data_IF_712164503105
#
_entry.id   IF_712164503105
#
_cell.length_a   1.000
_cell.length_b   1.000
_cell.length_c   1.000
_cell.angle_alpha   90.00
_cell.angle_beta   90.00
_cell.angle_gamma   90.00
#
_symmetry.space_group_name_H-M   'P 1'
#
loop_
_entity.id
_entity.type
_entity.pdbx_description
1 polymer ?
#
# COMPACT_ATOMS: atom_id res chain seq x y z
N UNK A 1 -36.90 55.80 -65.66
CA UNK A 1 -35.90 54.63 -66.00
C UNK A 1 -37.01 53.13 -65.40
N UNK A 2 -38.02 52.67 -65.66
CA UNK A 2 -37.79 52.13 -66.30
C UNK A 2 -38.23 50.01 -65.37
N UNK A 3 -39.70 50.21 -65.14
CA UNK A 3 -40.80 49.28 -66.17
C UNK A 3 -39.13 47.84 -65.78
N UNK A 4 -39.60 46.19 -65.35
CA UNK A 4 -41.65 46.00 -65.80
C UNK A 4 -41.43 44.38 -64.70
N UNK A 5 -42.38 44.18 -63.96
CA UNK A 5 -43.77 43.62 -64.54
C UNK A 5 -43.07 42.02 -64.40
N UNK A 6 -44.07 41.03 -64.31
CA UNK A 6 -43.87 39.38 -63.19
C UNK A 6 -44.82 38.43 -64.70
N UNK A 7 -43.72 37.67 -65.07
CA UNK A 7 -43.71 36.14 -65.87
C UNK A 7 -43.11 35.35 -65.30
N UNK A 8 -43.50 34.05 -64.57
CA UNK A 8 -44.18 33.22 -65.43
C UNK A 8 -43.12 32.06 -65.75
N UNK A 9 -43.40 30.71 -64.64
CA UNK A 9 -43.28 29.30 -65.37
C UNK A 9 -42.15 28.93 -65.92
N UNK A 10 -41.27 27.65 -65.44
CA UNK A 10 -41.22 26.29 -65.75
C UNK A 10 -40.16 25.81 -65.04
N UNK A 11 -40.88 24.26 -64.74
CA UNK A 11 -40.02 23.12 -63.95
C UNK A 11 -38.66 22.65 -64.47
N UNK A 12 -38.09 22.55 -63.94
CA UNK A 12 -36.95 21.24 -64.34
C UNK A 12 -36.24 20.53 -63.43
N UNK A 13 -36.72 19.57 -62.78
CA UNK A 13 -36.73 19.20 -61.71
C UNK A 13 -35.83 17.74 -62.17
N UNK A 14 -33.96 17.69 -62.53
CA UNK A 14 -33.72 16.57 -62.89
C UNK A 14 -33.34 16.35 -61.33
N UNK A 15 -33.42 14.71 -61.18
CA UNK A 15 -33.26 14.24 -59.58
C UNK A 15 -32.45 13.58 -59.47
N UNK A 16 -31.14 13.85 -58.72
CA UNK A 16 -30.07 13.16 -58.47
C UNK A 16 -30.55 12.64 -57.14
N UNK A 17 -30.83 11.14 -57.49
CA UNK A 17 -31.41 10.12 -56.58
C UNK A 17 -29.83 9.53 -56.07
N UNK A 18 -29.46 10.30 -54.85
CA UNK A 18 -28.17 9.75 -53.99
C UNK A 18 -28.83 8.83 -52.80
N UNK A 19 -27.95 8.03 -53.47
CA UNK A 19 -28.05 5.92 -52.45
C UNK A 19 -28.43 6.72 -50.76
N UNK A 20 -29.07 6.55 -50.63
CA UNK A 20 -29.71 6.31 -48.78
C UNK A 20 -29.15 5.58 -48.12
N UNK A 21 -28.35 4.84 -48.79
CA UNK A 21 -27.65 3.68 -47.71
C UNK A 21 -25.93 4.12 -47.61
N UNK A 22 -25.70 5.37 -48.04
CA UNK A 22 -24.09 5.90 -48.05
C UNK A 22 -23.89 6.56 -46.45
N UNK A 23 -25.37 7.36 -46.45
CA UNK A 23 -25.60 8.74 -45.57
C UNK A 23 -25.68 7.74 -43.92
N UNK A 24 -26.57 6.86 -43.92
CA UNK A 24 -26.64 5.67 -42.54
C UNK A 24 -25.67 5.39 -42.27
N UNK A 25 -24.47 4.85 -42.92
CA UNK A 25 -23.38 4.32 -42.97
C UNK A 25 -22.27 5.39 -42.06
N UNK A 26 -22.57 6.67 -42.29
CA UNK A 26 -21.42 7.79 -42.24
C UNK A 26 -22.15 8.50 -40.49
N UNK A 27 -23.31 8.14 -40.39
CA UNK A 27 -23.82 8.42 -39.46
C UNK A 27 -23.96 8.08 -37.92
N UNK A 28 -23.48 6.63 -38.15
CA UNK A 28 -23.59 5.20 -37.28
C UNK A 28 -21.66 5.24 -36.35
N UNK A 29 -20.94 6.23 -37.07
CA UNK A 29 -19.27 5.81 -36.71
C UNK A 29 -19.31 7.19 -35.77
N UNK A 30 -19.83 7.74 -36.25
CA UNK A 30 -19.44 9.49 -35.19
C UNK A 30 -20.09 8.72 -34.19
N UNK A 31 -21.49 8.41 -34.04
CA UNK A 31 -22.10 8.30 -32.61
C UNK A 31 -21.06 7.24 -31.49
N UNK A 32 -20.00 6.23 -32.43
CA UNK A 32 -19.40 5.31 -31.37
C UNK A 32 -18.30 5.84 -30.85
N UNK A 33 -17.71 7.14 -31.46
CA UNK A 33 -16.33 7.61 -31.13
C UNK A 33 -16.95 8.78 -29.64
N UNK A 34 -18.33 8.84 -29.64
CA UNK A 34 -18.89 10.11 -28.81
C UNK A 34 -19.11 9.34 -27.49
N UNK A 35 -18.99 7.88 -27.06
CA UNK A 35 -18.71 7.25 -26.41
C UNK A 35 -17.78 6.26 -25.20
N UNK A 36 -16.68 6.44 -26.37
CA UNK A 36 -15.33 5.87 -26.39
C UNK A 36 -15.07 7.01 -24.83
N UNK A 37 -15.34 6.43 -23.42
CA UNK A 37 -14.35 6.80 -22.55
C UNK A 37 -13.28 6.27 -22.88
N UNK A 38 -12.03 7.01 -22.23
CA UNK A 38 -10.64 6.37 -22.72
C UNK A 38 -10.75 5.61 -21.60
N UNK A 39 -10.72 3.99 -21.68
CA UNK A 39 -10.31 2.95 -21.05
C UNK A 39 -9.44 3.39 -20.22
N UNK A 40 -9.60 4.03 -19.24
CA UNK A 40 -8.38 4.28 -17.85
C UNK A 40 -7.90 2.81 -17.72
N UNK A 41 -6.73 2.39 -18.56
CA UNK A 41 -6.32 1.59 -18.03
C UNK A 41 -5.28 0.72 -16.70
N UNK A 42 -5.01 2.36 -15.86
CA UNK A 42 -4.48 3.10 -15.22
C UNK A 42 -5.32 3.04 -13.72
N UNK A 43 -6.49 2.62 -13.78
CA UNK A 43 -7.41 2.48 -12.93
C UNK A 43 -6.63 1.49 -11.72
N UNK A 44 -6.45 2.31 -10.06
CA UNK A 44 -5.78 1.34 -9.09
C UNK A 44 -6.77 -0.05 -9.28
N UNK A 45 -7.77 0.56 -8.65
CA UNK A 45 -9.46 -0.51 -8.55
C UNK A 45 -9.13 -1.55 -9.85
N UNK A 46 -9.29 -1.21 -11.11
CA UNK A 46 -9.35 -2.28 -12.21
C UNK A 46 -8.13 -2.96 -12.08
N UNK A 47 -6.89 -2.38 -11.39
CA UNK A 47 -5.46 -3.19 -11.83
C UNK A 47 -5.53 -3.59 -10.45
N UNK A 48 -5.92 -3.72 -9.41
CA UNK A 48 -5.81 -4.59 -8.82
C UNK A 48 -6.87 -5.86 -8.75
N UNK A 49 -7.96 -5.71 -9.50
CA UNK A 49 -9.09 -6.43 -9.54
C UNK A 49 -8.00 -7.48 -10.84
N UNK A 50 -7.54 -7.23 -11.87
CA UNK A 50 -6.92 -7.49 -12.56
C UNK A 50 -6.18 -8.34 -12.21
N UNK A 51 -5.35 -7.95 -11.47
CA UNK A 51 -4.37 -9.10 -10.33
C UNK A 51 -4.63 -9.99 -9.90
N UNK A 52 -5.52 -10.01 -9.38
CA UNK A 52 -6.41 -11.04 -8.52
C UNK A 52 -6.90 -12.26 -9.73
N UNK A 53 -7.78 -11.47 -10.46
CA UNK A 53 -9.09 -12.50 -11.20
C UNK A 53 -8.25 -13.00 -12.31
N UNK A 54 -7.16 -12.19 -13.21
CA UNK A 54 -6.78 -12.64 -14.37
C UNK A 54 -6.72 -13.81 -14.62
N UNK A 55 -7.11 -14.84 -15.21
CA UNK A 55 -6.06 -16.18 -15.63
C UNK A 55 -5.23 -16.26 -16.03
N UNK A 56 -4.91 -15.67 -17.20
CA UNK A 56 -3.84 -15.81 -18.04
C UNK A 56 -2.22 -14.81 -17.11
N UNK A 57 -1.50 -15.73 -16.87
CA UNK A 57 -0.39 -15.03 -15.80
C UNK A 57 0.07 -13.56 -16.73
N UNK A 58 0.19 -13.87 -17.38
CA UNK A 58 0.73 -12.53 -18.62
C UNK A 58 -0.22 -11.01 -18.27
N UNK A 59 -1.33 -11.34 -17.93
CA UNK A 59 -2.38 -9.63 -18.20
C UNK A 59 -1.70 -9.54 -16.46
N UNK A 60 -1.70 -10.69 -15.57
CA UNK A 60 -1.36 -10.26 -13.98
C UNK A 60 -0.08 -9.85 -13.97
N UNK A 61 1.07 -9.95 -14.42
CA UNK A 61 2.10 -9.71 -14.83
C UNK A 61 2.43 -7.83 -15.16
N UNK A 62 1.00 -7.95 -16.34
CA UNK A 62 0.82 -6.44 -16.80
C UNK A 62 0.11 -5.69 -15.39
N UNK A 63 -0.87 -6.68 -14.85
CA UNK A 63 -1.14 -5.29 -13.88
C UNK A 63 -0.49 -4.96 -12.62
N UNK A 64 0.30 -6.32 -12.09
CA UNK A 64 1.40 -5.69 -10.97
C UNK A 64 2.55 -4.72 -11.94
N UNK A 65 3.11 -4.57 -12.80
CA UNK A 65 3.67 -3.69 -13.48
C UNK A 65 3.05 -2.19 -13.58
N UNK A 66 2.10 -2.17 -13.90
CA UNK A 66 0.96 -0.80 -14.21
C UNK A 66 0.99 -0.56 -12.59
N UNK A 67 0.75 -0.78 -11.18
CA UNK A 67 0.51 -0.66 -9.84
C UNK A 67 1.94 -0.04 -9.66
N UNK A 68 3.00 -0.32 -10.15
CA UNK A 68 4.15 0.64 -9.44
C UNK A 68 4.45 1.25 -10.01
N UNK A 69 3.13 2.68 -10.90
CA UNK A 69 3.17 3.60 -11.23
C UNK A 69 2.72 4.37 -10.12
N UNK A 70 1.92 3.58 -9.50
CA UNK A 70 0.36 4.49 -8.10
C UNK A 70 1.65 4.61 -6.69
N UNK A 71 2.21 5.24 -6.63
CA UNK A 71 3.27 6.05 -5.63
C UNK A 71 2.48 6.46 -4.35
N UNK A 72 2.16 6.06 -3.01
CA UNK A 72 1.45 6.42 -2.33
C UNK A 72 0.34 5.78 -2.15
N UNK A 73 -0.59 4.92 -3.08
CA UNK A 73 -1.63 4.20 -2.95
C UNK A 73 -1.44 2.81 -1.90
N UNK A 74 -1.58 2.97 -0.70
CA UNK A 74 -1.76 1.74 0.23
C UNK A 74 -2.51 0.91 -0.56
N UNK A 75 -3.55 0.81 -1.14
CA UNK A 75 -4.38 -0.35 -1.40
C UNK A 75 -3.39 -1.07 -2.78
N UNK A 76 -2.42 -0.14 -3.47
CA UNK A 76 -1.40 -1.12 -4.68
C UNK A 76 -0.62 -1.40 -3.59
N UNK A 77 0.12 -1.45 -2.82
CA UNK A 77 0.82 -2.20 -2.00
C UNK A 77 0.27 -2.88 -1.79
N UNK A 78 -0.77 -2.92 -1.16
CA UNK A 78 -1.45 -4.31 0.01
C UNK A 78 -1.25 -5.74 -1.21
N UNK A 79 -1.84 -4.84 -2.33
CA UNK A 79 -2.36 -6.13 -3.76
C UNK A 79 -0.80 -6.60 -4.14
N UNK A 80 0.01 -5.65 -4.22
CA UNK A 80 1.60 -6.57 -4.53
C UNK A 80 2.02 -7.06 -3.84
N UNK A 81 2.00 -6.82 -2.21
CA UNK A 81 2.14 -7.54 -1.59
C UNK A 81 1.97 -8.83 -1.39
N UNK A 82 0.31 -9.25 -1.63
CA UNK A 82 -0.28 -10.24 -1.03
C UNK A 82 -0.05 -10.81 -2.65
N UNK A 83 0.41 -10.57 -3.94
CA UNK A 83 0.24 -11.31 -4.89
C UNK A 83 2.51 -11.77 -5.16
N UNK A 84 3.43 -11.05 -4.69
CA UNK A 84 4.30 -11.40 -3.99
C UNK A 84 4.16 -13.01 -2.95
N UNK A 85 3.39 -13.08 -2.30
CA UNK A 85 3.43 -14.09 -0.94
C UNK A 85 2.62 -15.49 -1.73
N UNK A 86 1.40 -15.17 -2.32
CA UNK A 86 0.49 -16.22 -2.95
C UNK A 86 0.13 -16.53 -4.00
N UNK A 87 0.46 -15.36 -5.05
CA UNK A 87 0.41 -15.78 -6.43
C UNK A 87 1.51 -17.29 -6.99
N UNK A 88 0.78 -18.12 -7.53
CA UNK A 88 1.14 -19.52 -7.97
C UNK A 88 2.07 -19.51 -8.98
N UNK A 89 2.31 -18.03 -9.48
CA UNK A 89 3.16 -18.25 -11.07
C UNK A 89 4.34 -17.12 -10.45
N UNK A 90 5.63 -17.94 -10.52
CA UNK A 90 7.05 -17.39 -10.37
C UNK A 90 6.83 -15.87 -11.12
N UNK A 91 6.81 -16.02 -11.63
CA UNK A 91 6.82 -14.66 -12.69
C UNK A 91 6.22 -12.95 -12.55
N UNK A 92 5.13 -14.06 -11.84
CA UNK A 92 3.71 -12.62 -11.57
C UNK A 92 4.73 -11.98 -10.40
N UNK A 93 4.79 -13.56 -9.48
CA UNK A 93 5.35 -12.80 -7.63
C UNK A 93 7.02 -12.14 -7.89
N UNK A 94 7.78 -12.41 -9.25
CA UNK A 94 8.86 -11.74 -9.38
C UNK A 94 8.49 -10.13 -9.67
N UNK A 95 7.37 -9.93 -10.37
CA UNK A 95 7.15 -8.59 -11.03
C UNK A 95 6.44 -8.23 -9.85
N UNK A 96 5.73 -8.56 -8.95
CA UNK A 96 5.38 -8.08 -8.04
C UNK A 96 6.13 -7.46 -6.99
N UNK A 97 7.56 -8.59 -5.97
CA UNK A 97 8.14 -7.94 -5.78
C UNK A 97 9.52 -6.84 -6.38
N UNK A 98 9.66 -6.50 -7.95
CA UNK A 98 10.22 -5.30 -8.48
C UNK A 98 9.15 -4.16 -8.05
N UNK A 99 7.97 -4.57 -8.07
CA UNK A 99 6.83 -3.35 -8.03
C UNK A 99 6.76 -2.55 -6.72
N UNK A 100 6.89 -3.82 -5.90
CA UNK A 100 7.11 -3.07 -4.51
C UNK A 100 8.39 -2.32 -4.29
N UNK A 101 9.47 -2.90 -5.04
CA UNK A 101 10.77 -1.98 -4.77
C UNK A 101 10.36 -0.81 -5.25
N UNK A 102 10.28 -0.89 -6.26
CA UNK A 102 9.23 0.76 -7.36
C UNK A 102 8.68 1.41 -6.00
N UNK A 103 7.35 0.95 -5.42
CA UNK A 103 6.64 1.81 -4.68
C UNK A 103 8.08 2.57 -3.57
N UNK A 104 8.94 2.17 -3.33
CA UNK A 104 9.62 2.46 -2.05
C UNK A 104 9.17 2.11 -1.10
N UNK A 105 8.32 1.53 -0.74
CA UNK A 105 8.10 1.36 0.70
C UNK A 105 8.35 0.05 1.52
N UNK A 106 9.21 0.42 2.32
CA UNK A 106 9.93 -0.40 3.37
C UNK A 106 9.59 -1.18 4.21
N UNK A 107 8.37 -0.93 4.19
CA UNK A 107 7.45 -2.24 4.85
C UNK A 107 7.57 -3.15 3.83
N UNK A 108 7.94 -3.86 2.73
CA UNK A 108 7.74 -5.06 2.32
C UNK A 108 9.15 -5.41 2.52
N UNK A 109 9.64 -4.96 2.65
CA UNK A 109 11.44 -5.43 3.27
C UNK A 109 11.28 -6.88 3.72
N UNK A 110 10.50 -7.28 5.31
CA UNK A 110 10.73 -8.64 5.12
C UNK A 110 10.22 -9.40 4.52
N UNK A 111 9.25 -9.45 3.92
CA UNK A 111 8.41 -10.46 2.55
C UNK A 111 9.75 -10.17 1.22
N UNK A 112 10.38 -9.60 0.93
CA UNK A 112 11.19 -9.62 -0.10
C UNK A 112 12.47 -10.08 0.64
N UNK A 113 13.09 -9.86 1.68
CA UNK A 113 14.12 -10.59 2.11
C UNK A 113 14.03 -12.16 2.23
N UNK A 114 12.58 -12.55 2.82
CA UNK A 114 12.01 -13.99 2.55
C UNK A 114 12.22 -14.45 0.49
N UNK A 115 11.91 -13.46 -0.13
CA UNK A 115 11.51 -14.12 -1.22
C UNK A 115 12.91 -14.08 -1.73
N UNK A 116 14.36 -13.32 -1.13
CA UNK A 116 15.21 -12.87 -1.77
C UNK A 116 15.95 -14.68 -1.40
N UNK A 117 15.76 -14.83 -1.10
CA UNK A 117 16.06 -16.41 -0.44
C UNK A 117 15.54 -17.64 -1.09
N UNK A 118 14.43 -17.57 -2.24
CA UNK A 118 14.12 -18.76 -2.90
C UNK A 118 14.78 -19.18 -3.40
N UNK A 119 14.22 -20.42 -4.12
CA UNK A 119 14.61 -21.47 -5.08
C UNK A 119 13.94 -20.66 -6.44
N UNK A 120 13.47 -20.32 -6.60
CA UNK A 120 12.54 -19.48 -7.89
C UNK A 120 13.32 -18.63 -8.20
N UNK A 121 13.99 -18.45 -9.34
CA UNK A 121 15.41 -17.19 -9.37
C UNK A 121 15.00 -16.52 -9.93
N UNK A 122 13.74 -16.49 -10.88
CA UNK A 122 13.19 -14.63 -11.37
C UNK A 122 12.75 -14.19 -10.07
N UNK A 123 11.82 -14.62 -9.06
CA UNK A 123 11.63 -14.25 -7.68
C UNK A 123 12.97 -13.66 -6.79
N UNK A 124 13.78 -14.76 -6.62
CA UNK A 124 14.75 -14.53 -6.01
C UNK A 124 15.68 -13.25 -6.49
N UNK A 125 15.78 -12.75 -7.85
CA UNK A 125 16.54 -12.08 -8.72
C UNK A 125 15.87 -10.18 -8.72
N UNK A 126 14.60 -10.57 -8.49
CA UNK A 126 13.62 -9.78 -8.60
C UNK A 126 13.49 -8.50 -7.19
N UNK A 127 13.59 -9.56 -6.12
CA UNK A 127 13.78 -9.44 -4.96
C UNK A 127 14.70 -9.01 -4.36
N UNK A 128 15.80 -9.14 -4.39
CA UNK A 128 17.24 -8.97 -4.35
C UNK A 128 17.49 -7.05 -5.32
N UNK A 129 16.54 -7.76 -6.52
CA UNK A 129 16.77 -6.15 -6.88
C UNK A 129 15.84 -4.72 -6.34
N UNK A 130 14.66 -5.51 -5.83
CA UNK A 130 13.96 -4.44 -5.08
C UNK A 130 14.45 -4.30 -3.50
N UNK A 131 15.27 -4.84 -2.57
CA UNK A 131 16.25 -4.98 -1.54
C UNK A 131 17.41 -3.12 -1.86
N UNK A 132 17.94 -3.91 -3.21
CA UNK A 132 18.44 -2.74 -3.33
C UNK A 132 18.43 -1.12 -3.77
N UNK A 133 16.98 -1.19 -4.60
CA UNK A 133 16.07 0.39 -4.67
C UNK A 133 15.79 0.45 -3.25
N UNK A 134 15.22 -0.03 -2.65
CA UNK A 134 15.00 0.36 -1.00
C UNK A 134 16.03 0.30 0.21
N UNK A 135 16.97 0.09 -0.21
CA UNK A 135 18.53 0.43 0.05
C UNK A 135 18.46 1.68 -0.26
N UNK A 136 19.40 2.25 -1.46
CA UNK A 136 19.19 3.47 -2.02
C UNK A 136 18.51 4.86 -1.68
N UNK A 137 17.17 4.45 -1.02
CA UNK A 137 16.44 5.20 -0.52
C UNK A 137 16.24 5.27 0.73
N UNK A 138 17.17 4.25 1.76
CA UNK A 138 17.71 4.70 2.95
C UNK A 138 18.32 5.77 3.85
N UNK A 139 17.57 7.01 4.75
CA UNK A 139 18.49 7.78 4.82
C UNK A 139 19.43 6.99 5.53
N UNK A 140 20.84 8.22 5.69
CA UNK A 140 21.95 7.56 6.93
C UNK A 140 21.28 7.62 8.30
N UNK A 141 21.49 6.24 9.14
CA UNK A 141 21.08 6.28 10.38
C UNK A 141 22.47 6.03 11.32
N UNK A 142 22.30 7.23 12.34
CA UNK A 142 23.62 7.20 13.26
C UNK A 142 22.72 6.70 14.68
N UNK A 143 23.62 5.74 14.62
CA UNK A 143 23.83 4.25 16.10
C UNK A 143 24.60 5.62 17.46
N UNK A 144 25.06 6.33 17.13
CA UNK A 144 25.63 6.99 18.11
C UNK A 144 24.67 6.89 19.17
N UNK A 145 25.07 6.46 20.76
CA UNK A 145 24.50 6.60 21.68
C UNK A 145 23.22 5.25 21.87
N UNK A 146 23.15 5.15 20.92
CA UNK A 146 21.99 3.37 20.63
C UNK A 146 22.49 2.65 21.29
N UNK A 147 21.22 1.93 21.88
CA UNK A 147 21.50 0.70 22.71
C UNK A 147 20.66 -0.68 22.38
N UNK A 148 19.55 0.29 22.07
CA UNK A 148 18.51 -0.88 21.84
C UNK A 148 17.68 -0.88 20.03
N UNK A 149 17.92 -1.47 19.34
CA UNK A 149 17.00 -1.82 18.18
C UNK A 149 15.31 -2.50 18.50
N UNK A 150 14.51 -1.64 18.13
CA UNK A 150 13.16 -1.56 17.92
C UNK A 150 12.42 -2.12 16.84
N UNK A 151 12.13 -3.57 16.23
CA UNK A 151 11.28 -3.36 15.26
C UNK A 151 9.81 -3.20 15.49
N UNK A 152 9.15 -2.48 14.83
CA UNK A 152 7.68 -2.46 14.71
C UNK A 152 6.98 -3.13 13.96
N UNK A 153 6.31 -4.51 14.11
CA UNK A 153 5.23 -5.19 13.33
C UNK A 153 5.97 -6.80 14.13
N UNK A 154 5.09 -7.76 13.54
CA UNK A 154 3.95 -7.69 12.86
C UNK A 154 2.57 -6.91 13.32
N UNK A 155 1.44 -5.99 12.71
CA UNK A 155 0.73 -5.34 13.68
C UNK A 155 -0.68 -5.79 12.90
N UNK A 156 -1.71 -6.68 13.45
CA UNK A 156 -2.97 -7.04 12.79
C UNK A 156 -3.97 -6.02 13.45
N UNK A 157 -4.88 -5.79 12.52
CA UNK A 157 -6.03 -4.73 13.01
C UNK A 157 -7.33 -6.11 12.60
N UNK A 158 -8.36 -6.16 13.91
CA UNK A 158 -9.42 -6.81 13.72
C UNK A 158 -10.55 -5.48 13.96
N UNK A 159 -11.75 -6.08 13.47
CA UNK A 159 -12.70 -5.01 13.57
C UNK A 159 -13.48 -4.63 12.31
N UNK A 160 -14.24 -3.49 12.11
CA UNK A 160 -14.82 -3.08 10.50
C UNK A 160 -13.93 -2.06 10.36
N UNK A 161 -13.50 -1.70 9.28
CA UNK A 161 -12.94 -0.24 8.74
C UNK A 161 -12.80 -0.55 7.54
N UNK A 162 -13.12 0.20 6.70
CA UNK A 162 -13.14 0.05 5.24
C UNK A 162 -11.45 -0.02 4.38
N UNK A 163 -10.89 0.86 5.73
CA UNK A 163 -9.45 1.12 4.75
C UNK A 163 -8.45 0.19 6.41
N UNK A 164 -8.09 -1.50 6.43
CA UNK A 164 -7.29 -1.55 7.21
C UNK A 164 -5.66 -1.17 6.62
N UNK A 165 -5.34 -1.20 5.70
CA UNK A 165 -4.05 -0.80 5.57
C UNK A 165 -3.61 0.46 5.91
N UNK A 166 -4.47 1.61 5.47
CA UNK A 166 -4.17 3.08 5.77
C UNK A 166 -3.92 2.96 7.49
N UNK A 167 -4.88 2.22 7.88
CA UNK A 167 -4.73 2.39 9.46
C UNK A 167 -3.67 1.79 10.15
N UNK A 168 -3.43 0.79 9.71
CA UNK A 168 -1.98 0.07 10.06
C UNK A 168 -0.97 0.57 9.54
N UNK A 169 -0.51 1.39 8.51
CA UNK A 169 0.84 2.21 8.74
C UNK A 169 0.13 3.34 9.18
N UNK A 170 -1.17 3.93 9.59
CA UNK A 170 -0.74 5.08 11.09
C UNK A 170 -0.68 4.90 12.17
N UNK A 171 -1.12 3.40 12.98
CA UNK A 171 -0.60 3.12 13.49
C UNK A 171 1.02 2.72 13.91
N UNK A 172 1.68 2.31 12.49
CA UNK A 172 3.14 1.73 12.43
C UNK A 172 3.66 3.17 12.50
N UNK A 173 3.07 4.42 12.09
CA UNK A 173 3.87 5.29 12.32
C UNK A 173 3.65 6.35 13.67
N UNK A 174 2.79 6.06 14.74
CA UNK A 174 2.54 6.42 15.62
C UNK A 174 3.87 5.64 16.36
N UNK A 175 3.44 4.32 16.34
CA UNK A 175 4.02 3.89 17.01
C UNK A 175 6.13 3.84 16.93
N UNK A 176 6.08 4.29 15.51
CA UNK A 176 7.59 4.39 15.59
C UNK A 176 7.94 5.69 15.67
N UNK A 177 7.35 6.85 15.77
CA UNK A 177 7.31 7.78 16.52
C UNK A 177 7.63 7.92 18.31
N UNK A 178 6.76 7.22 18.42
CA UNK A 178 6.99 7.10 20.26
C UNK A 178 8.38 6.40 20.45
N UNK A 179 8.93 4.95 19.35
CA UNK A 179 10.51 4.46 19.70
C UNK A 179 11.11 5.36 19.62
N UNK A 180 11.22 6.52 18.51
CA UNK A 180 12.42 7.49 18.37
C UNK A 180 12.88 8.51 19.44
N UNK A 181 11.30 8.76 19.89
CA UNK A 181 11.38 9.91 21.19
C UNK A 181 12.45 9.27 22.38
N UNK A 182 12.45 7.84 22.32
CA UNK A 182 13.30 7.14 23.39
C UNK A 182 15.03 7.62 22.95
N UNK A 183 15.74 8.42 23.58
CA UNK A 183 17.24 8.51 22.57
C UNK A 183 18.21 7.34 22.58
N UNK A 184 18.11 6.68 23.27
CA UNK A 184 19.03 5.17 23.37
C UNK A 184 18.21 3.99 22.37
N UNK A 185 17.32 4.35 22.09
CA UNK A 185 16.58 3.77 21.14
C UNK A 185 16.46 3.96 19.38
N UNK A 186 16.62 2.90 18.43
CA UNK A 186 16.55 2.69 17.01
C UNK A 186 15.02 2.05 16.32
N UNK A 187 14.70 3.04 15.95
CA UNK A 187 13.81 1.69 14.65
C UNK A 187 13.93 1.48 13.49
N UNK A 188 14.87 2.08 13.31
CA UNK A 188 15.22 1.75 11.71
C UNK A 188 17.44 1.04 12.06
N UNK A 189 17.64 0.67 10.75
CA UNK A 189 19.27 -0.24 11.03
C UNK A 189 19.72 0.20 9.78
N UNK A 190 20.86 0.24 9.97
CA UNK A 190 21.76 1.03 8.41
C UNK A 190 21.42 0.24 6.93
N UNK A 191 20.89 0.31 5.94
CA UNK A 191 20.43 0.45 4.78
C UNK A 191 18.72 -0.08 4.75
N UNK A 192 18.08 0.22 6.19
CA UNK A 192 16.99 -0.23 5.93
C UNK A 192 16.66 -1.40 6.30
N UNK A 193 17.42 -2.44 5.88
CA UNK A 193 17.51 -4.06 6.39
C UNK A 193 17.08 -4.06 7.66
N UNK A 194 16.31 -5.57 8.08
CA UNK A 194 16.45 -6.38 9.34
C UNK A 194 17.54 -6.77 9.79
N UNK A 195 18.21 -6.14 11.05
CA UNK A 195 19.40 -6.91 11.21
C UNK A 195 19.46 -8.13 11.68
N UNK A 196 20.26 -8.72 11.79
CA UNK A 196 19.94 -10.57 11.84
C UNK A 196 20.77 -10.25 13.58
N UNK A 197 20.96 -11.54 14.30
CA UNK A 197 21.26 -11.67 15.41
C UNK A 197 23.17 -10.98 15.66
N UNK A 198 23.74 -11.70 14.47
CA UNK A 198 24.74 -10.97 14.63
C UNK A 198 25.57 -9.54 14.11
N UNK A 199 24.39 -8.99 12.89
CA UNK A 199 24.51 -7.16 12.64
C UNK A 199 24.58 -6.68 14.41
N UNK A 200 23.32 -7.15 15.06
CA UNK A 200 22.91 -6.81 15.98
C UNK A 200 24.37 -6.67 17.09
N UNK A 201 24.56 -8.06 17.44
CA UNK A 201 26.12 -8.01 17.98
C UNK A 201 27.40 -7.08 17.64
N UNK A 202 27.15 -7.20 16.39
CA UNK A 202 28.33 -6.42 15.84
C UNK A 202 28.34 -4.79 16.56
N UNK A 203 26.66 -4.37 16.53
CA UNK A 203 26.37 -3.15 16.32
C UNK A 203 26.12 -2.78 17.82
N UNK A 204 26.62 -3.77 18.92
CA UNK A 204 26.40 -3.70 20.18
C UNK A 204 24.68 -3.62 20.87
N UNK A 205 23.68 -3.91 20.02
CA UNK A 205 22.48 -3.17 20.21
C UNK A 205 21.88 -4.53 20.61
N UNK A 206 20.74 -4.20 21.72
CA UNK A 206 19.77 -5.75 22.12
C UNK A 206 18.77 -4.91 20.79
N UNK A 207 18.05 -6.34 20.64
CA UNK A 207 16.95 -6.57 19.57
C UNK A 207 15.94 -6.68 20.35
N UNK A 208 14.96 -5.86 20.26
CA UNK A 208 13.59 -6.27 20.28
C UNK A 208 12.17 -5.65 19.04
N UNK A 209 11.79 -6.69 19.55
CA UNK A 209 9.86 -6.17 18.64
C UNK A 209 9.07 -5.73 19.28
N UNK A 210 8.06 -4.82 18.93
CA UNK A 210 6.56 -5.06 18.92
C UNK A 210 5.62 -5.63 17.66
N UNK A 211 4.87 -6.75 18.38
CA UNK A 211 3.65 -7.35 17.91
C UNK A 211 2.57 -6.22 18.36
N UNK A 212 1.90 -5.95 17.78
CA UNK A 212 0.32 -5.26 18.11
C UNK A 212 -0.55 -5.46 17.23
N UNK A 213 -1.47 -5.48 18.41
CA UNK A 213 -3.12 -6.05 17.56
C UNK A 213 -3.76 -4.62 18.30
N UNK A 214 -4.42 -4.24 16.93
CA UNK A 214 -5.83 -3.11 17.17
C UNK A 214 -6.95 -4.02 16.92
N UNK A 215 -7.90 -3.87 17.92
CA UNK A 215 -9.33 -4.10 17.84
C UNK A 215 -10.08 -2.88 17.80
N UNK A 216 -10.83 -2.45 16.97
CA UNK A 216 -11.70 -1.51 16.59
C UNK A 216 -13.26 -1.85 16.80
N UNK A 217 -13.97 -1.54 17.79
CA UNK A 217 -15.13 -1.67 17.78
C UNK A 217 -16.11 -0.13 17.89
N UNK A 218 -17.12 -0.62 17.47
CA UNK A 218 -18.51 0.87 17.63
C UNK A 218 -19.56 0.95 18.51
N UNK A 219 -18.68 1.34 19.93
CA UNK A 219 -19.77 1.32 21.24
C UNK A 219 -20.74 2.77 21.24
N UNK A 220 -22.69 1.99 21.17
CA UNK A 220 -23.11 3.36 21.76
C UNK A 220 -22.88 4.96 21.08
N UNK A 221 -22.25 4.98 19.78
CA UNK A 221 -21.60 6.19 18.94
C UNK A 221 -20.39 6.78 19.34
N UNK A 222 -19.77 6.07 19.75
CA UNK A 222 -18.01 5.72 20.16
C UNK A 222 -17.31 4.94 19.37
N UNK A 223 -16.45 5.35 18.62
CA UNK A 223 -15.17 4.46 18.21
C UNK A 223 -14.25 4.13 19.17
N UNK A 224 -14.32 3.19 19.38
CA UNK A 224 -13.26 2.37 20.97
C UNK A 224 -11.88 1.84 19.58
N UNK A 225 -10.79 1.77 20.35
CA UNK A 225 -9.67 1.68 19.98
C UNK A 225 -9.18 0.64 21.23
N UNK A 226 -9.04 -0.41 21.18
CA UNK A 226 -7.89 -1.10 21.59
C UNK A 226 -6.92 -1.86 21.08
N UNK A 227 -5.66 -1.28 21.57
CA UNK A 227 -4.10 -1.47 21.45
C UNK A 227 -3.57 -2.09 21.71
N UNK A 228 -3.42 -3.64 21.70
CA UNK A 228 -2.02 -3.94 22.58
C UNK A 228 -0.97 -4.59 21.95
N UNK A 229 0.34 -4.55 23.15
CA UNK A 229 0.98 -4.59 22.62
C UNK A 229 2.02 -5.62 23.36
N UNK A 230 2.57 -6.49 22.46
CA UNK A 230 3.62 -7.32 23.03
C UNK A 230 4.80 -7.20 22.52
N UNK A 231 5.96 -7.28 23.59
CA UNK A 231 7.34 -7.21 23.50
C UNK A 231 8.45 -8.42 23.68
N UNK A 232 8.76 -8.72 22.38
CA UNK A 232 9.72 -9.74 22.12
C UNK A 232 11.00 -9.54 22.08
N UNK A 233 11.64 -10.36 22.06
CA UNK A 233 13.25 -10.37 21.79
C UNK A 233 13.08 -9.92 20.00
N UNK A 234 14.31 -9.58 19.33
CA UNK A 234 14.21 -9.72 17.78
C UNK A 234 16.02 -9.94 17.81
N UNK A 235 15.93 -11.05 16.72
CA UNK A 235 14.85 -11.63 15.80
C UNK A 235 14.30 -12.73 16.91
N UNK A 236 14.74 -13.43 17.80
CA UNK A 236 14.48 -14.64 18.35
C UNK A 236 12.91 -14.58 18.66
N UNK A 237 11.66 -13.93 19.11
CA UNK A 237 10.74 -13.89 19.37
C UNK A 237 10.31 -14.11 20.73
N UNK A 238 11.43 -13.76 22.13
CA UNK A 238 11.07 -14.81 23.24
C UNK A 238 10.09 -13.34 23.70
N UNK A 239 9.03 -13.60 23.98
CA UNK A 239 7.54 -12.93 24.74
C UNK A 239 8.79 -12.39 25.94
N UNK A 240 8.50 -10.72 26.08
CA UNK A 240 9.35 -10.15 27.56
C UNK A 240 8.07 -9.37 28.13
N UNK A 241 7.09 -8.96 27.66
CA UNK A 241 5.83 -8.20 28.41
C UNK A 241 4.38 -8.19 27.33
N UNK A 242 3.57 -7.98 28.13
CA UNK A 242 2.31 -7.42 27.00
C UNK A 242 1.76 -6.38 28.04
N UNK A 243 1.27 -5.59 27.08
CA UNK A 243 0.41 -4.27 27.62
C UNK A 243 -0.51 -4.09 26.54
N UNK A 244 -1.55 -3.53 27.21
CA UNK A 244 -3.04 -2.98 26.29
C UNK A 244 -3.17 -1.69 26.82
N UNK A 245 -4.12 -0.54 26.06
CA UNK A 245 -4.74 0.64 26.31
C UNK A 245 -5.62 0.63 25.28
N UNK A 246 -7.00 1.33 25.65
CA UNK A 246 -7.80 1.49 25.05
C UNK A 246 -7.74 3.17 24.77
N UNK A 247 -8.98 3.80 23.75
CA UNK A 247 -9.17 5.48 24.09
C UNK A 247 -10.26 5.11 23.23
N UNK A 248 -11.34 5.80 23.15
CA UNK A 248 -12.50 6.40 22.85
C UNK A 248 -12.69 7.52 21.77
N UNK A 249 -13.65 7.32 20.77
CA UNK A 249 -13.71 8.85 20.18
C UNK A 249 -15.09 8.93 19.86
N UNK A 250 -16.22 9.80 20.34
CA UNK A 250 -17.43 10.08 19.90
C UNK A 250 -17.28 10.22 18.49
N UNK A 251 -18.59 9.31 17.41
CA UNK A 251 -18.40 9.76 15.88
C UNK A 251 -18.78 8.70 15.20
N UNK A 252 -19.03 8.69 13.59
CA UNK A 252 -19.28 7.53 12.85
C UNK A 252 -17.65 6.59 12.87
N UNK A 253 -17.74 5.58 12.72
CA UNK A 253 -16.98 4.67 12.39
C UNK A 253 -16.43 4.46 10.95
N UNK A 254 -15.47 5.84 10.91
CA UNK A 254 -14.41 6.24 9.61
C UNK A 254 -13.03 6.37 9.50
N UNK A 255 -12.32 6.06 8.48
CA UNK A 255 -10.80 6.01 8.91
C UNK A 255 -10.33 7.49 9.28
N UNK A 256 -11.05 8.28 9.53
CA UNK A 256 -10.67 9.86 9.95
C UNK A 256 -10.75 9.54 11.61
N UNK A 257 -12.22 9.12 12.13
CA UNK A 257 -12.26 8.63 13.39
C UNK A 257 -11.20 7.67 14.28
N UNK A 258 -10.99 6.98 13.62
CA UNK A 258 -10.06 5.64 14.02
C UNK A 258 -8.50 5.99 13.55
N UNK A 259 -7.91 7.11 13.22
CA UNK A 259 -6.81 7.62 13.24
C UNK A 259 -6.69 8.67 14.13
N UNK A 260 -7.92 8.86 14.92
CA UNK A 260 -7.71 9.96 16.25
C UNK A 260 -7.78 9.30 17.38
N UNK A 261 -8.74 8.26 16.93
CA UNK A 261 -8.96 7.09 18.25
C UNK A 261 -7.53 6.02 18.53
N UNK A 262 -6.65 5.68 17.48
CA UNK A 262 -5.15 5.25 17.37
C UNK A 262 -4.14 5.98 18.10
N UNK A 263 -4.25 7.86 17.81
CA UNK A 263 -3.33 8.53 18.31
C UNK A 263 -3.64 8.82 20.27
N UNK A 264 -4.68 8.49 19.88
CA UNK A 264 -5.00 8.90 21.72
C UNK A 264 -4.71 7.58 22.56
N UNK A 265 -4.97 6.08 21.83
CA UNK A 265 -4.33 4.82 22.41
C UNK A 265 -3.07 4.77 22.16
N UNK A 266 -2.19 5.01 21.42
CA UNK A 266 -1.16 4.69 21.32
C UNK A 266 -0.24 5.06 22.52
N UNK A 267 0.06 6.48 22.55
CA UNK A 267 0.71 6.92 24.13
C UNK A 267 0.63 5.86 25.23
N UNK A 268 -0.36 5.70 25.83
CA UNK A 268 -0.60 4.63 26.87
C UNK A 268 -0.35 3.44 26.46
N UNK A 269 -0.45 2.28 25.30
CA UNK A 269 -0.31 1.60 25.36
C UNK A 269 1.44 1.30 25.46
N UNK A 270 2.25 2.29 24.51
CA UNK A 270 3.54 2.56 24.62
C UNK A 270 4.32 2.77 26.07
N UNK A 271 3.55 3.60 26.98
CA UNK A 271 3.76 3.78 27.97
C UNK A 271 4.67 2.53 28.90
N UNK A 272 3.93 1.24 28.95
CA UNK A 272 4.81 0.15 29.58
C UNK A 272 5.92 -0.52 28.59
N UNK A 273 5.95 -0.09 27.40
CA UNK A 273 7.25 -0.42 26.41
C UNK A 273 8.18 0.42 26.82
N UNK A 274 8.33 1.98 26.92
CA UNK A 274 9.24 3.02 27.35
C UNK A 274 9.65 2.14 28.95
N UNK A 275 8.98 1.81 29.79
CA UNK A 275 9.42 1.45 30.79
C UNK A 275 10.24 -0.06 31.29
N UNK A 276 9.83 -1.07 30.16
CA UNK A 276 10.96 -2.31 29.40
C UNK A 276 11.82 -2.00 29.36
N UNK A 277 12.18 -0.88 28.04
CA UNK A 277 13.06 -0.51 27.27
C UNK A 277 14.19 0.12 28.18
N UNK A 278 13.83 1.13 29.20
CA UNK A 278 14.46 1.48 29.97
C UNK A 278 15.11 0.27 31.39
N UNK A 279 14.78 -0.36 31.82
CA UNK A 279 15.04 -1.77 32.42
C UNK A 279 15.67 -2.34 31.44
N UNK A 280 15.91 -2.34 30.35
CA UNK A 280 16.52 -3.25 29.51
C UNK A 280 18.14 -2.86 28.96
N UNK A 281 18.15 -1.44 29.55
CA UNK A 281 19.46 -0.85 29.18
C UNK A 281 20.81 -1.75 29.98
#
# INVERSE_FOLDING_TARGET
MSSLSFVGASVIRRGITMNHKIHFFLLSLTTIFLLARPAHADNVDVLINTLKTADNYKVRVTAAMLLSKHKGEAKAFAALLYTLNNDENETVQGTAALSLGKLGNKEAIPDLEKASKSKKTFLKDNAKKALEMLADTCPEIDLKGKQIYLNIGPLDLTGSTSDKNEILTALRDLLNAQGSEVTYVTTLFPGCKQPSESDLKKKKLKGFMIDGTLEISLDSGEVVCDLKLIVATFPGKSIKMMNSANAGVTGKLTPATIKTCIKHATPAAFAGVKQFLARSL
#
